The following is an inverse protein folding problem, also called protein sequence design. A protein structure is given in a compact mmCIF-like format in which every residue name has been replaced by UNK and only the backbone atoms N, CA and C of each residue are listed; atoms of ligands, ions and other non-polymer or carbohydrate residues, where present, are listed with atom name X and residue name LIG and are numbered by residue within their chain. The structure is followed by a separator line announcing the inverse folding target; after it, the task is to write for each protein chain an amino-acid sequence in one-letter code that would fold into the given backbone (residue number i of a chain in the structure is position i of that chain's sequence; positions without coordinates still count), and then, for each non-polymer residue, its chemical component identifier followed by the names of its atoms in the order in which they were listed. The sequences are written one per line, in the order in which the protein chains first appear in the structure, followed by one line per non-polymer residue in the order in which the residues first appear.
data_IF_424358264499
#
_entry.id   IF_424358264499
#
_cell.length_a   1.000
_cell.length_b   1.000
_cell.length_c   1.000
_cell.angle_alpha   90.00
_cell.angle_beta   90.00
_cell.angle_gamma   90.00
#
_symmetry.space_group_name_H-M   'P 1'
#
loop_
_entity.id
_entity.type
_entity.pdbx_description
1 polymer ?
#
# COMPACT_ATOMS: atom_id res chain seq x y z
N UNK A 1 -4.71 40.16 22.15
CA UNK A 1 -3.89 39.28 21.54
C UNK A 1 -4.43 38.89 19.93
N UNK A 2 -3.49 38.65 19.13
CA UNK A 2 -3.83 38.27 17.93
C UNK A 2 -4.20 37.20 17.46
N UNK A 3 -4.69 37.09 16.35
CA UNK A 3 -5.04 35.60 16.07
C UNK A 3 -4.22 34.46 15.93
N UNK A 4 -3.09 34.59 15.90
CA UNK A 4 -1.80 33.83 15.79
C UNK A 4 -1.32 33.44 17.44
N UNK A 5 -1.46 34.39 18.44
CA UNK A 5 -1.47 33.93 19.82
C UNK A 5 -2.35 33.39 19.93
N UNK A 6 -3.69 33.44 20.11
CA UNK A 6 -4.59 33.14 20.20
C UNK A 6 -4.35 31.54 19.57
N UNK A 7 -4.34 31.27 18.77
CA UNK A 7 -4.21 29.55 17.64
C UNK A 7 -3.14 29.09 18.52
N UNK A 8 -1.85 29.35 18.68
CA UNK A 8 -0.57 28.97 19.18
C UNK A 8 -0.54 28.33 20.74
N UNK A 9 -1.85 28.55 21.39
CA UNK A 9 -2.14 28.77 23.23
C UNK A 9 -3.15 27.49 23.09
N UNK A 10 -4.05 27.36 21.86
CA UNK A 10 -4.93 26.20 21.76
C UNK A 10 -4.16 24.71 22.40
N UNK A 11 -5.21 24.31 22.85
CA UNK A 11 -4.70 22.59 23.27
C UNK A 11 -4.66 21.79 22.28
N UNK A 12 -3.59 20.76 21.73
CA UNK A 12 -3.75 20.12 20.41
C UNK A 12 -2.97 18.66 20.70
N UNK A 13 -3.91 17.93 20.18
CA UNK A 13 -3.42 16.46 20.04
C UNK A 13 -3.40 16.26 19.09
N UNK A 14 -1.94 15.42 18.95
CA UNK A 14 -1.88 14.35 17.71
C UNK A 14 -1.72 12.70 17.67
N UNK A 15 -2.34 12.05 18.53
CA UNK A 15 -2.92 10.87 18.68
C UNK A 15 -3.37 10.53 17.67
N UNK A 16 -4.25 11.16 16.21
CA UNK A 16 -5.20 10.84 15.56
C UNK A 16 -3.90 10.62 14.08
N UNK A 17 -3.47 11.50 14.20
CA UNK A 17 -1.60 11.94 13.10
C UNK A 17 -0.92 10.65 13.16
N UNK A 18 -0.81 10.41 14.58
CA UNK A 18 0.38 9.07 15.10
C UNK A 18 0.19 8.11 14.66
N UNK A 19 -1.88 7.49 14.59
CA UNK A 19 -2.32 6.63 14.48
C UNK A 19 -1.85 6.30 12.64
N UNK A 20 -2.84 7.52 12.16
CA UNK A 20 -2.11 7.50 10.75
C UNK A 20 -1.14 7.17 9.95
N UNK A 21 -0.22 8.20 10.49
CA UNK A 21 1.30 7.88 10.04
C UNK A 21 1.60 6.64 10.45
N UNK A 22 1.60 5.69 11.43
CA UNK A 22 1.69 4.33 11.72
C UNK A 22 1.12 3.50 10.81
N UNK A 23 0.24 3.55 10.54
CA UNK A 23 -1.16 2.89 9.75
C UNK A 23 -0.32 2.51 8.23
N UNK A 24 -0.27 3.75 7.71
CA UNK A 24 0.50 3.93 6.63
C UNK A 24 1.84 3.41 6.30
N UNK A 25 3.01 3.54 7.44
CA UNK A 25 3.89 2.66 7.39
C UNK A 25 3.94 1.58 7.39
N UNK A 26 3.30 0.87 7.87
CA UNK A 26 2.54 -0.65 8.01
C UNK A 26 2.28 -1.44 6.84
N UNK A 27 1.12 -0.23 6.03
CA UNK A 27 0.89 -0.63 4.48
C UNK A 27 2.31 -0.59 3.30
N UNK A 28 2.84 0.44 3.93
CA UNK A 28 4.39 0.58 2.54
C UNK A 28 5.06 -0.39 3.16
N UNK A 29 5.19 -0.85 4.31
CA UNK A 29 6.22 -2.47 4.79
C UNK A 29 5.92 -3.78 3.93
N UNK A 30 4.41 -3.42 4.16
CA UNK A 30 3.74 -4.94 3.50
C UNK A 30 3.59 -4.48 1.87
N UNK A 31 4.03 -3.76 1.37
CA UNK A 31 3.81 -3.51 0.07
C UNK A 31 5.64 -3.90 -0.55
N UNK A 32 6.42 -3.20 0.05
CA UNK A 32 7.49 -3.48 -0.05
C UNK A 32 7.84 -5.26 0.12
N UNK A 33 7.37 -5.76 1.23
CA UNK A 33 7.64 -7.60 1.15
C UNK A 33 6.26 -8.11 0.00
N UNK A 34 5.14 -7.32 -0.43
CA UNK A 34 5.21 -8.31 -1.24
C UNK A 34 5.74 -7.69 -2.46
N UNK A 35 6.13 -6.75 -2.81
CA UNK A 35 7.06 -6.80 -3.96
C UNK A 35 8.08 -7.70 -3.86
N UNK A 36 9.02 -7.84 -2.98
CA UNK A 36 10.19 -8.82 -2.82
C UNK A 36 9.55 -10.43 -2.84
N UNK A 37 8.61 -10.56 -2.37
CA UNK A 37 7.49 -11.88 -2.78
C UNK A 37 7.20 -12.24 -4.57
N UNK A 38 7.37 -11.09 -5.14
CA UNK A 38 6.94 -11.21 -6.62
C UNK A 38 8.34 -11.35 -7.57
N UNK A 39 9.30 -11.94 -6.64
CA UNK A 39 10.97 -11.80 -7.50
C UNK A 39 10.91 -13.26 -6.80
N UNK A 40 10.58 -13.97 -6.31
CA UNK A 40 10.29 -15.21 -5.63
C UNK A 40 9.79 -15.99 -6.84
N UNK A 41 9.23 -17.47 -6.66
CA UNK A 41 8.70 -18.08 -7.50
C UNK A 41 7.19 -19.04 -6.67
N UNK A 42 7.35 -18.43 -5.81
CA UNK A 42 6.08 -19.01 -4.73
C UNK A 42 4.81 -18.29 -4.82
N UNK A 43 3.65 -19.09 -4.63
CA UNK A 43 2.55 -18.60 -4.59
C UNK A 43 2.03 -17.50 -3.17
N UNK A 44 1.84 -17.04 -3.71
CA UNK A 44 1.09 -15.75 -1.98
C UNK A 44 -0.15 -15.36 -1.73
N UNK A 45 -0.75 -15.23 -0.95
CA UNK A 45 -1.40 -14.36 -0.65
C UNK A 45 -0.89 -13.00 0.51
N UNK A 46 -0.99 -11.49 -0.16
CA UNK A 46 -0.76 -11.08 1.31
C UNK A 46 -2.00 -10.37 1.65
N UNK A 47 -2.85 -10.13 3.34
CA UNK A 47 -3.55 -9.69 3.58
C UNK A 47 -2.81 -8.69 4.90
N UNK A 48 -3.47 -7.52 4.89
CA UNK A 48 -3.31 -6.29 5.21
C UNK A 48 -4.27 -6.15 6.40
N UNK A 49 -3.59 -5.76 8.09
CA UNK A 49 -4.60 -5.71 8.80
C UNK A 49 -5.88 -6.83 9.04
N UNK A 50 -5.53 -7.64 9.64
CA UNK A 50 -6.52 -8.50 9.64
C UNK A 50 -6.45 -9.36 11.24
N UNK A 51 -5.63 -10.36 11.05
CA UNK A 51 -5.05 -10.83 12.21
C UNK A 51 -3.79 -10.49 13.00
N UNK A 52 -3.28 -9.59 12.19
CA UNK A 52 -1.71 -8.63 12.74
C UNK A 52 -1.67 -7.60 11.63
N UNK A 53 -0.74 -6.91 11.56
CA UNK A 53 -0.50 -5.65 10.91
C UNK A 53 -0.95 -6.14 8.97
N UNK A 54 0.08 -7.73 9.24
CA UNK A 54 0.31 -7.84 7.85
C UNK A 54 0.51 -9.92 7.85
N UNK A 55 -0.07 -9.83 7.36
CA UNK A 55 -0.17 -11.93 6.78
C UNK A 55 0.15 -12.23 5.88
N UNK A 56 1.15 -12.71 5.59
CA UNK A 56 0.83 -13.69 3.97
C UNK A 56 1.08 -15.21 3.92
N UNK A 57 -0.03 -15.72 3.26
CA UNK A 57 -0.23 -16.85 3.28
C UNK A 57 -0.02 -17.85 1.87
N UNK A 58 0.75 -18.54 2.37
CA UNK A 58 1.76 -19.24 1.29
C UNK A 58 1.42 -20.71 1.16
N UNK A 59 1.79 -21.52 0.01
CA UNK A 59 0.76 -22.80 -0.15
C UNK A 59 1.25 -23.77 1.15
N UNK A 60 2.11 -24.06 2.16
CA UNK A 60 2.54 -24.66 2.99
C UNK A 60 2.35 -24.11 4.91
N UNK A 61 2.33 -22.69 4.39
CA UNK A 61 2.35 -22.04 5.73
C UNK A 61 1.82 -20.70 5.84
N UNK A 62 2.28 -20.18 7.21
CA UNK A 62 1.78 -18.34 7.07
C UNK A 62 2.90 -17.59 7.39
N UNK A 63 3.12 -16.59 7.14
CA UNK A 63 4.15 -15.52 7.72
C UNK A 63 3.06 -14.25 8.80
N UNK A 64 3.17 -13.96 9.82
CA UNK A 64 2.57 -13.09 10.50
C UNK A 64 4.12 -12.06 10.57
N UNK A 65 3.54 -10.44 10.77
CA UNK A 65 4.01 -9.32 10.76
C UNK A 65 3.90 -8.35 11.69
N UNK A 66 3.94 -8.60 13.13
CA UNK A 66 3.67 -6.72 13.79
C UNK A 66 4.73 -6.02 13.63
N UNK A 67 4.48 -4.93 13.07
CA UNK A 67 4.78 -4.05 12.67
C UNK A 67 4.92 -2.46 13.89
N UNK A 68 6.19 -1.82 14.08
CA UNK A 68 6.16 -0.88 15.16
C UNK A 68 7.47 -0.22 15.32
N UNK A 69 6.56 1.18 15.11
CA UNK A 69 7.45 2.14 14.35
C UNK A 69 7.76 3.21 15.67
N UNK A 70 8.67 3.71 15.80
CA UNK A 70 9.71 4.41 16.71
C UNK A 70 10.20 5.77 15.60
N UNK A 71 10.00 7.02 16.44
CA UNK A 71 10.78 7.98 16.17
C UNK A 71 11.91 8.49 16.09
N UNK A 72 12.90 9.19 15.44
CA UNK A 72 14.24 8.75 14.63
C UNK A 72 14.99 9.14 16.46
N UNK A 73 14.72 9.72 16.96
CA UNK A 73 15.00 9.86 18.65
C UNK A 73 14.80 8.71 19.76
N UNK A 74 13.97 7.52 19.16
CA UNK A 74 13.86 6.85 19.99
C UNK A 74 15.27 5.75 20.43
N UNK A 75 14.72 4.92 21.51
CA UNK A 75 16.11 4.27 21.83
C UNK A 75 15.82 2.70 21.34
N UNK A 76 14.96 2.26 20.28
CA UNK A 76 14.92 1.04 20.07
C UNK A 76 14.16 0.15 20.97
N UNK A 77 13.84 -1.08 20.47
CA UNK A 77 13.19 -1.63 21.44
C UNK A 77 14.72 -2.70 21.96
N UNK A 78 13.82 -3.19 23.42
CA UNK A 78 14.60 -3.69 24.16
C UNK A 78 13.73 -5.21 24.74
N UNK A 79 14.61 -6.09 25.47
CA UNK A 79 13.35 -7.02 26.14
C UNK A 79 12.24 -6.88 26.65
N UNK A 80 12.66 -6.36 27.81
CA UNK A 80 11.62 -5.58 28.58
C UNK A 80 10.53 -4.62 27.82
N UNK A 81 10.45 -4.25 26.85
CA UNK A 81 9.81 -3.46 26.37
C UNK A 81 8.35 -4.52 25.46
N UNK A 82 9.04 -5.33 24.90
CA UNK A 82 8.39 -6.35 23.71
C UNK A 82 7.71 -7.30 24.57
N UNK A 83 7.78 -7.82 26.09
CA UNK A 83 7.42 -8.46 27.13
C UNK A 83 6.37 -7.60 28.33
N UNK A 84 6.89 -6.62 28.13
CA UNK A 84 6.15 -5.74 29.45
C UNK A 84 4.32 -5.60 28.63
N UNK A 85 3.51 -6.03 29.34
CA UNK A 85 2.27 -6.39 29.21
C UNK A 85 2.09 -4.47 30.18
N UNK A 86 1.30 -3.62 29.61
CA UNK A 86 0.56 -2.39 29.82
C UNK A 86 -0.62 -2.70 30.20
N UNK A 87 -0.69 -1.80 31.60
CA UNK A 87 -1.81 -1.71 32.19
C UNK A 87 -3.25 -2.07 31.33
N UNK A 88 -4.18 -2.57 31.46
CA UNK A 88 -4.87 -2.45 30.95
C UNK A 88 -5.06 -3.32 29.50
N UNK A 89 -3.96 -3.56 28.95
CA UNK A 89 -3.68 -4.02 27.67
C UNK A 89 -3.59 -5.83 27.85
N UNK A 90 -3.80 -6.13 26.90
CA UNK A 90 -4.81 -7.96 26.84
C UNK A 90 -3.31 -8.58 25.96
N UNK A 91 -2.31 -8.28 27.03
CA UNK A 91 -0.81 -9.07 26.84
C UNK A 91 0.46 -8.21 26.38
N UNK A 92 1.19 -9.18 26.23
CA UNK A 92 2.81 -8.14 25.82
C UNK A 92 2.58 -7.79 24.26
N UNK A 93 3.81 -7.07 23.47
CA UNK A 93 3.50 -7.28 22.41
C UNK A 93 4.32 -8.55 21.38
N UNK A 94 4.90 -9.26 22.48
CA UNK A 94 5.96 -10.72 21.96
C UNK A 94 4.24 -11.84 22.03
N UNK A 95 3.37 -11.14 23.37
CA UNK A 95 2.99 -12.40 23.53
C UNK A 95 1.91 -12.30 22.78
N UNK A 96 1.11 -11.35 22.22
CA UNK A 96 0.31 -11.46 20.87
C UNK A 96 0.80 -11.60 20.03
N UNK A 97 1.84 -11.37 19.31
CA UNK A 97 2.24 -12.42 18.13
C UNK A 97 2.47 -14.05 18.04
N UNK A 98 2.95 -14.56 19.42
CA UNK A 98 3.54 -15.61 20.14
C UNK A 98 1.97 -16.46 20.17
N UNK A 99 0.76 -16.19 20.13
CA UNK A 99 -0.87 -16.75 20.10
C UNK A 99 -1.33 -17.22 18.60
N UNK A 100 -0.35 -16.49 17.67
CA UNK A 100 -0.68 -17.14 16.19
C UNK A 100 0.81 -18.68 15.92
N UNK A 101 1.24 -18.70 17.00
CA UNK A 101 2.52 -20.17 16.78
C UNK A 101 0.95 -21.17 16.67
N UNK A 102 1.95 -22.11 15.92
CA UNK A 102 1.04 -23.22 15.40
C UNK A 102 2.20 -24.43 15.52
N UNK A 103 2.17 -25.89 16.21
CA UNK A 103 2.87 -27.12 15.78
C UNK A 103 2.60 -27.63 14.51
N UNK A 104 1.57 -27.48 14.18
CA UNK A 104 1.11 -28.50 12.78
C UNK A 104 1.29 -27.51 11.81
N UNK A 105 1.31 -26.41 11.90
CA UNK A 105 1.61 -26.04 10.29
C UNK A 105 2.76 -24.94 10.61
N UNK A 106 3.54 -24.89 9.25
CA UNK A 106 4.20 -23.57 9.41
C UNK A 106 4.11 -22.65 9.42
N UNK A 107 4.98 -21.75 10.84
CA UNK A 107 4.51 -20.11 10.82
C UNK A 107 5.45 -19.61 11.20
N UNK A 108 5.91 -18.74 10.72
CA UNK A 108 6.83 -17.35 10.64
C UNK A 108 6.27 -16.36 11.40
N UNK A 109 6.80 -16.07 12.61
CA UNK A 109 6.36 -15.05 13.68
C UNK A 109 7.57 -13.64 13.72
N UNK A 110 7.02 -12.91 13.02
CA UNK A 110 7.91 -11.68 13.12
C UNK A 110 7.80 -10.36 13.68
N UNK A 111 8.87 -9.76 14.61
CA UNK A 111 8.08 -8.17 14.83
C UNK A 111 9.18 -7.48 14.27
N UNK A 112 8.14 -6.56 13.24
CA UNK A 112 9.37 -5.59 12.62
C UNK A 112 9.29 -4.58 12.63
N UNK A 113 10.82 -3.89 12.77
CA UNK A 113 11.05 -2.19 13.73
C UNK A 113 11.67 -1.53 12.93
N UNK A 114 11.73 -0.32 13.04
CA UNK A 114 12.34 0.79 12.13
C UNK A 114 13.37 1.19 13.30
N UNK A 115 13.98 0.01 14.41
CA UNK A 115 15.48 -0.07 14.92
C UNK A 115 16.18 -0.69 15.08
N UNK A 116 16.91 -0.80 15.68
CA UNK A 116 17.47 -2.04 16.10
C UNK A 116 17.47 -2.35 17.53
N UNK A 117 16.91 -4.33 17.86
CA UNK A 117 16.86 -4.44 18.82
C UNK A 117 18.61 -5.15 19.48
N UNK A 118 18.62 -3.96 20.40
CA UNK A 118 19.74 -4.20 21.51
C UNK A 118 20.43 -5.18 21.82
N UNK A 119 19.44 -6.34 21.84
CA UNK A 119 19.97 -7.47 22.52
C UNK A 119 20.46 -8.52 21.49
N UNK A 120 20.38 -8.55 20.01
CA UNK A 120 20.54 -9.04 18.47
C UNK A 120 21.69 -8.24 17.89
N UNK A 121 21.17 -7.17 17.21
CA UNK A 121 22.29 -7.25 16.54
C UNK A 121 21.87 -5.62 15.89
N UNK A 122 22.98 -4.57 15.53
CA UNK A 122 22.43 -3.41 15.43
C UNK A 122 22.49 -3.16 13.62
N UNK A 123 22.74 -4.27 12.98
CA UNK A 123 22.90 -4.25 11.04
C UNK A 123 21.41 -4.71 10.87
N UNK A 124 20.36 -3.68 9.88
CA UNK A 124 19.67 -4.06 9.17
C UNK A 124 18.99 -5.47 8.92
N UNK A 125 18.19 -6.15 8.82
CA UNK A 125 18.22 -7.71 8.46
C UNK A 125 17.45 -8.58 9.44
N UNK A 126 16.90 -9.52 8.82
CA UNK A 126 16.06 -10.42 9.79
C UNK A 126 16.64 -11.73 11.28
N UNK A 127 16.86 -11.60 11.74
CA UNK A 127 17.75 -12.35 12.95
C UNK A 127 16.19 -12.91 14.02
N UNK A 128 16.82 -14.51 13.80
CA UNK A 128 15.87 -15.60 14.46
C UNK A 128 16.34 -15.05 16.10
N UNK A 129 15.24 -15.08 17.25
CA UNK A 129 15.25 -15.28 18.57
C UNK A 129 16.09 -16.26 19.13
N UNK A 130 16.13 -17.37 18.37
CA UNK A 130 17.31 -17.94 19.13
C UNK A 130 18.33 -17.85 18.86
N UNK A 131 19.25 -16.74 18.30
CA UNK A 131 20.49 -16.65 18.00
C UNK A 131 20.83 -15.63 19.61
N UNK A 132 19.71 -15.42 20.64
CA UNK A 132 20.18 -14.46 21.88
C UNK A 132 21.04 -15.49 22.53
N UNK A 133 21.36 -14.62 23.68
CA UNK A 133 22.35 -15.80 24.81
C UNK A 133 21.24 -16.77 25.64
N UNK A 134 21.64 -17.79 26.57
CA UNK A 134 20.31 -18.44 27.39
C UNK A 134 19.79 -17.47 28.10
N UNK A 135 20.34 -16.54 28.51
CA UNK A 135 19.90 -15.66 29.56
C UNK A 135 18.08 -15.09 29.42
N UNK A 136 18.58 -14.49 28.03
CA UNK A 136 17.39 -13.55 27.25
C UNK A 136 16.83 -15.02 27.06
N UNK A 137 17.04 -15.88 26.08
CA UNK A 137 15.71 -16.87 25.77
C UNK A 137 15.23 -17.36 26.43
N UNK A 138 15.93 -17.73 28.31
CA UNK A 138 15.29 -18.51 28.98
C UNK A 138 14.02 -17.23 29.80
N UNK A 139 14.28 -15.62 29.74
CA UNK A 139 13.69 -14.72 30.19
C UNK A 139 12.05 -14.26 29.12
N UNK A 140 12.47 -15.18 27.77
CA UNK A 140 11.43 -14.63 26.91
C UNK A 140 10.45 -15.96 27.06
N UNK A 141 11.56 -17.54 26.91
CA UNK A 141 10.07 -18.75 27.13
C UNK A 141 9.54 -18.41 28.85
N UNK A 142 10.07 -18.08 29.76
CA UNK A 142 9.59 -17.67 31.21
C UNK A 142 8.29 -16.82 30.70
N UNK A 143 8.71 -15.54 30.29
CA UNK A 143 7.46 -14.81 30.18
C UNK A 143 6.25 -14.88 29.42
N UNK A 144 6.55 -15.85 28.28
CA UNK A 144 5.44 -16.31 27.15
C UNK A 144 4.80 -17.29 27.99
N UNK A 145 5.28 -18.54 28.58
CA UNK A 145 4.90 -19.60 29.52
C UNK A 145 3.64 -19.31 30.14
N UNK A 146 3.92 -17.88 31.20
CA UNK A 146 3.88 -17.33 32.43
C UNK A 146 2.38 -15.97 31.39
N UNK A 147 2.15 -15.45 30.72
CA UNK A 147 1.32 -14.55 30.01
C UNK A 147 0.37 -15.54 29.22
N UNK A 148 0.94 -16.58 28.34
CA UNK A 148 -0.25 -17.47 27.92
C UNK A 148 -0.95 -18.43 28.59
N UNK A 149 -0.16 -19.10 29.55
CA UNK A 149 -0.39 -20.23 30.36
C UNK A 149 -0.21 -22.03 29.33
N UNK A 150 0.91 -21.66 28.88
CA UNK A 150 1.49 -22.63 27.76
C UNK A 150 2.34 -23.74 28.45
N UNK A 151 2.43 -24.72 28.33
CA UNK A 151 3.68 -25.43 28.82
C UNK A 151 5.06 -25.33 28.16
N UNK A 152 4.96 -24.91 27.01
CA UNK A 152 6.41 -24.95 26.18
C UNK A 152 6.01 -23.84 25.31
N UNK A 153 7.56 -23.61 24.91
CA UNK A 153 7.72 -22.34 23.96
C UNK A 153 8.79 -22.43 22.96
N UNK A 154 8.38 -22.49 21.72
CA UNK A 154 9.31 -22.95 20.56
C UNK A 154 9.86 -21.14 20.14
N UNK A 155 11.04 -20.88 19.80
CA UNK A 155 11.79 -19.48 19.19
C UNK A 155 11.90 -19.72 18.37
N UNK A 156 12.18 -21.48 17.18
CA UNK A 156 12.62 -21.20 15.94
C UNK A 156 12.08 -20.40 15.09
N UNK A 157 10.43 -20.12 15.05
CA UNK A 157 9.82 -19.67 14.21
C UNK A 157 9.41 -18.11 14.35
N UNK A 158 10.24 -17.60 15.45
CA UNK A 158 10.18 -15.69 16.03
C UNK A 158 11.35 -15.43 15.98
N UNK A 159 10.64 -13.93 14.86
CA UNK A 159 12.03 -13.67 14.74
C UNK A 159 12.09 -11.71 14.87
N UNK A 160 13.01 -11.27 14.65
CA UNK A 160 13.14 -9.61 15.07
C UNK A 160 13.49 -9.19 13.62
N UNK A 161 12.75 -7.92 12.76
CA UNK A 161 13.76 -7.62 11.49
C UNK A 161 13.41 -6.38 11.79
N UNK A 162 15.12 -5.74 11.93
CA UNK A 162 15.14 -4.57 11.48
C UNK A 162 15.14 -3.62 10.28
N UNK A 163 14.36 -2.91 10.10
CA UNK A 163 14.17 -2.30 8.76
C UNK A 163 14.56 -0.58 8.94
N UNK A 164 15.46 0.01 8.31
CA UNK A 164 15.56 1.31 8.76
C UNK A 164 14.52 1.83 7.33
N UNK A 165 13.20 2.85 7.74
CA UNK A 165 12.12 3.17 7.10
C UNK A 165 12.60 4.84 7.71
N UNK A 166 12.43 5.50 6.03
CA UNK A 166 12.31 6.93 6.33
C UNK A 166 11.11 6.72 6.92
N UNK A 167 10.82 7.93 7.86
CA UNK A 167 9.73 8.29 8.38
C UNK A 167 9.07 9.86 7.52
N UNK A 168 10.46 10.10 6.92
CA UNK A 168 9.67 11.69 6.30
C UNK A 168 9.52 11.81 5.14
N UNK A 169 9.95 10.74 3.94
CA UNK A 169 9.31 10.16 2.72
C UNK A 169 9.32 8.94 2.55
N UNK A 170 8.22 8.07 3.55
CA UNK A 170 8.37 6.48 2.96
C UNK A 170 7.83 6.16 1.73
N UNK A 171 7.21 6.66 0.93
CA UNK A 171 7.20 6.19 -0.20
C UNK A 171 8.13 6.42 -1.36
N UNK A 172 9.12 6.82 -1.04
CA UNK A 172 10.09 7.09 -2.51
C UNK A 172 10.37 5.51 -2.85
N UNK A 173 11.06 5.44 -1.43
CA UNK A 173 11.91 3.84 -1.67
C UNK A 173 11.04 2.80 -2.16
N UNK A 174 9.63 2.88 -2.00
CA UNK A 174 8.47 2.15 -2.32
C UNK A 174 8.17 1.88 -3.94
N UNK A 175 8.07 3.01 -4.18
CA UNK A 175 8.00 3.84 -5.44
C UNK A 175 9.20 3.56 -6.44
N UNK A 176 10.55 3.23 -6.18
CA UNK A 176 11.45 2.70 -6.31
C UNK A 176 11.31 1.33 -6.81
N UNK A 177 11.14 0.52 -5.42
CA UNK A 177 11.08 -1.03 -5.78
C UNK A 177 10.27 -1.50 -6.67
N UNK A 178 8.77 -0.40 -6.62
CA UNK A 178 7.77 -0.80 -7.71
C UNK A 178 8.27 -0.16 -8.94
N UNK A 179 8.80 0.57 -9.27
CA UNK A 179 9.49 0.36 -10.59
C UNK A 179 9.96 -0.61 -11.14
N UNK A 180 10.92 -0.89 -10.06
CA UNK A 180 11.97 -2.17 -10.84
C UNK A 180 11.11 -3.51 -10.69
N UNK A 181 10.16 -3.79 -9.94
CA UNK A 181 9.97 -5.03 -10.03
C UNK A 181 8.59 -4.82 -10.84
N UNK A 182 7.75 -3.34 -11.56
CA UNK A 182 6.73 -3.50 -13.05
C UNK A 182 8.24 -3.96 -14.18
N UNK A 183 9.62 -2.72 -14.56
CA UNK A 183 10.24 -3.87 -15.57
C UNK A 183 10.82 -5.00 -15.08
N UNK A 184 11.20 -5.82 -14.41
CA UNK A 184 11.12 -7.13 -14.35
C UNK A 184 10.26 -7.85 -14.72
N UNK A 185 8.94 -7.61 -14.65
CA UNK A 185 7.87 -8.22 -14.45
C UNK A 185 7.03 -7.92 -16.14
N UNK A 186 7.12 -6.94 -16.72
CA UNK A 186 6.75 -6.20 -17.70
C UNK A 186 7.78 -6.16 -19.10
N UNK A 187 8.94 -6.35 -18.81
CA UNK A 187 10.30 -6.20 -19.97
C UNK A 187 9.81 -4.86 -20.45
N UNK A 188 9.22 -3.64 -19.41
CA UNK A 188 9.29 -2.29 -19.98
C UNK A 188 9.14 -1.34 -18.75
N UNK A 189 9.78 0.04 -19.01
CA UNK A 189 9.67 1.27 -17.91
C UNK A 189 8.14 1.05 -17.64
N UNK A 190 7.50 1.90 -16.27
CA UNK A 190 6.23 2.35 -16.50
C UNK A 190 6.34 3.74 -16.89
N UNK A 191 5.32 3.80 -17.91
CA UNK A 191 5.13 5.27 -18.60
C UNK A 191 4.86 6.29 -17.45
N UNK A 192 4.09 5.86 -16.09
CA UNK A 192 3.55 6.99 -15.44
C UNK A 192 3.90 6.28 -13.90
N UNK A 193 4.79 6.42 -13.41
CA UNK A 193 5.09 5.67 -12.02
C UNK A 193 4.52 5.79 -11.15
N UNK A 194 4.10 6.93 -11.18
CA UNK A 194 3.06 8.16 -9.86
C UNK A 194 1.60 7.30 -9.70
N UNK A 195 1.37 7.35 -11.22
CA UNK A 195 0.19 6.74 -11.61
C UNK A 195 0.12 5.05 -10.73
N UNK A 196 0.99 4.50 -11.30
CA UNK A 196 1.31 3.04 -11.11
C UNK A 196 1.10 2.77 -9.47
N UNK A 197 2.37 3.49 -8.54
CA UNK A 197 2.14 3.73 -7.42
C UNK A 197 0.98 4.03 -6.28
N UNK A 198 0.01 5.04 -7.06
CA UNK A 198 -1.07 5.16 -6.35
C UNK A 198 -2.74 4.28 -6.43
N UNK A 199 -2.24 2.98 -8.16
CA UNK A 199 -3.12 2.43 -7.90
C UNK A 199 -3.08 1.38 -7.09
N UNK A 200 -1.24 0.83 -7.17
CA UNK A 200 -1.34 -0.02 -6.25
C UNK A 200 -1.75 0.49 -4.67
N UNK A 201 -1.27 1.35 -4.50
CA UNK A 201 -1.72 2.44 -2.57
C UNK A 201 -3.39 1.97 -2.98
N UNK A 202 -3.64 2.58 -3.52
CA UNK A 202 -5.37 2.46 -3.01
C UNK A 202 -5.64 1.08 -3.22
N UNK A 203 -5.91 0.44 -3.96
CA UNK A 203 -5.90 -1.47 -3.96
C UNK A 203 -5.83 -1.89 -2.69
N UNK A 204 -4.15 -1.47 -2.28
CA UNK A 204 -3.76 -1.93 -0.92
C UNK A 204 -4.59 -1.15 0.21
N UNK A 205 -4.91 -0.25 0.37
CA UNK A 205 -5.50 0.77 1.33
C UNK A 205 -7.33 0.59 1.18
N UNK A 206 -7.62 0.46 0.17
CA UNK A 206 -9.74 -0.46 0.02
C UNK A 206 -9.46 -2.05 0.90
N UNK A 207 -8.19 -2.70 0.22
CA UNK A 207 -8.27 -3.95 1.44
C UNK A 207 -8.00 -4.18 2.80
N UNK A 208 -7.00 -2.65 3.28
CA UNK A 208 -6.81 -3.11 4.53
C UNK A 208 -7.82 -2.37 5.34
N UNK A 209 -8.51 -1.35 4.99
CA UNK A 209 -9.98 -0.55 5.29
C UNK A 209 -10.82 -1.50 5.59
N UNK A 210 -10.97 -2.63 4.68
CA UNK A 210 -12.68 -2.86 4.51
C UNK A 210 -12.59 -3.96 5.93
N UNK A 211 -14.14 -3.63 6.38
CA UNK A 211 -14.39 -4.03 7.86
C UNK A 211 -15.49 -5.13 7.16
N UNK A 212 -15.35 -6.16 8.15
CA UNK A 212 -16.28 -7.22 7.91
C UNK A 212 -16.23 -8.45 8.95
N UNK A 213 -16.81 -8.91 9.42
CA UNK A 213 -17.05 -10.49 10.42
C UNK A 213 -17.80 -11.61 9.26
N UNK A 214 -16.27 -11.99 9.26
CA UNK A 214 -16.74 -13.34 7.70
C UNK A 214 -15.45 -14.88 8.59
N UNK A 215 -15.76 -15.92 8.34
CA UNK A 215 -15.42 -16.75 9.45
C UNK A 215 -14.66 -18.12 8.03
N UNK A 216 -15.44 -17.38 6.49
CA UNK A 216 -15.17 -18.04 5.59
C UNK A 216 -13.50 -17.81 5.19
N UNK A 217 -12.85 -18.83 4.80
CA UNK A 217 -10.95 -18.23 4.42
C UNK A 217 -11.50 -18.06 3.38
N UNK A 218 -11.62 -18.23 2.23
CA UNK A 218 -11.91 -18.06 0.28
C UNK A 218 -12.42 -16.23 0.96
N UNK A 219 -13.56 -15.99 1.26
CA UNK A 219 -14.06 -14.60 1.13
C UNK A 219 -12.98 -13.89 1.95
N UNK A 220 -12.14 -14.49 3.32
CA UNK A 220 -11.33 -13.50 3.46
C UNK A 220 -10.44 -13.29 2.61
N UNK A 221 -9.87 -14.23 1.96
CA UNK A 221 -8.61 -13.78 0.95
C UNK A 221 -9.27 -13.08 -0.15
N UNK A 222 -10.56 -13.43 -0.47
CA UNK A 222 -10.84 -12.22 -1.57
C UNK A 222 -11.46 -10.73 -1.32
N UNK A 223 -11.78 -10.79 -0.20
CA UNK A 223 -12.02 -9.18 0.37
C UNK A 223 -10.76 -8.72 1.09
N UNK A 224 -10.03 -9.37 1.41
CA UNK A 224 -8.61 -8.72 1.94
C UNK A 224 -7.45 -8.73 1.69
N UNK A 225 -7.21 -9.70 0.85
CA UNK A 225 -6.68 -10.69 0.17
C UNK A 225 -5.87 -9.43 -0.99
N UNK A 226 -4.91 -9.67 -1.07
CA UNK A 226 -4.12 -9.91 -2.45
C UNK A 226 -2.76 -10.97 -2.84
N UNK A 227 -3.52 -11.22 -3.85
CA UNK A 227 -2.56 -12.40 -4.37
C UNK A 227 -1.56 -12.41 -5.58
N UNK A 228 -0.80 -12.79 -5.50
CA UNK A 228 0.14 -12.88 -6.76
C UNK A 228 -0.56 -12.72 -7.66
N UNK A 229 -1.38 -13.54 -8.75
CA UNK A 229 -2.52 -13.31 -9.53
C UNK A 229 -2.93 -11.96 -9.55
N UNK A 230 -3.58 -11.57 -8.41
CA UNK A 230 -4.38 -10.13 -7.99
C UNK A 230 -3.26 -9.04 -8.99
N UNK A 231 -2.14 -9.12 -8.08
CA UNK A 231 -1.37 -8.12 -8.65
C UNK A 231 -0.55 -7.95 -9.84
N UNK A 232 -0.57 -8.76 -10.55
CA UNK A 232 -0.63 -9.12 -11.95
C UNK A 232 -1.65 -8.26 -12.79
N UNK A 233 -2.33 -8.50 -12.43
CA UNK A 233 -3.77 -8.15 -13.02
C UNK A 233 -3.70 -6.46 -12.97
N UNK A 234 -3.53 -6.19 -11.75
CA UNK A 234 -3.39 -4.61 -11.57
C UNK A 234 -2.08 -4.05 -12.42
N UNK A 235 -0.86 -4.66 -12.70
CA UNK A 235 0.01 -4.05 -13.44
C UNK A 235 -0.34 -4.28 -14.66
N UNK A 236 -1.33 -5.67 -15.52
CA UNK A 236 -1.11 -5.98 -16.78
C UNK A 236 -2.30 -4.79 -17.09
N UNK A 237 -3.19 -4.57 -16.03
CA UNK A 237 -4.58 -3.55 -16.17
C UNK A 237 -3.88 -1.55 -16.48
N UNK A 238 -3.03 -1.89 -15.77
CA UNK A 238 -2.28 -0.23 -16.15
C UNK A 238 -1.66 -0.05 -17.04
N UNK A 239 -0.90 -1.44 -17.69
CA UNK A 239 0.24 -1.69 -18.76
C UNK A 239 -1.17 -1.18 -20.47
N UNK A 240 -2.51 -1.97 -20.17
CA UNK A 240 -3.45 -1.89 -21.00
C UNK A 240 -4.43 -1.24 -21.08
N UNK A 241 -4.22 -0.19 -20.12
CA UNK A 241 -4.78 1.44 -20.15
C UNK A 241 -3.90 2.24 -20.72
N UNK A 242 -2.52 2.31 -20.14
CA UNK A 242 -1.46 2.98 -20.75
C UNK A 242 -1.40 3.07 -22.21
N UNK A 243 -1.34 1.99 -23.11
CA UNK A 243 -1.23 1.66 -24.08
C UNK A 243 -2.46 1.64 -25.51
N UNK A 244 -3.56 1.33 -24.87
CA UNK A 244 -4.42 0.78 -25.65
C UNK A 244 -5.51 2.75 -25.74
N UNK A 245 -6.24 2.83 -24.64
CA UNK A 245 -7.19 3.91 -24.87
C UNK A 245 -5.94 5.12 -24.91
N UNK A 246 -4.96 5.49 -25.14
CA UNK A 246 -4.11 6.54 -25.17
C UNK A 246 -3.95 6.31 -26.97
N UNK A 247 -4.30 4.91 -27.37
CA UNK A 247 -3.78 4.88 -28.95
C UNK A 247 -4.54 4.91 -29.68
N UNK A 248 -5.68 4.60 -29.55
CA UNK A 248 -7.06 4.72 -29.97
C UNK A 248 -7.35 6.44 -29.86
N UNK A 249 -7.64 6.73 -28.56
CA UNK A 249 -8.14 8.14 -28.65
C UNK A 249 -6.91 9.16 -30.06
N UNK A 250 -5.94 8.86 -29.84
CA UNK A 250 -4.78 9.55 -30.75
C UNK A 250 -5.14 9.17 -32.35
N UNK A 251 -5.12 7.78 -32.54
CA UNK A 251 -5.50 7.79 -33.98
C UNK A 251 -6.86 8.33 -34.46
N UNK A 252 -8.19 8.24 -33.38
CA UNK A 252 -9.21 8.87 -33.39
C UNK A 252 -9.22 10.61 -33.61
N UNK A 253 -8.12 10.87 -32.77
CA UNK A 253 -7.67 12.60 -33.27
C UNK A 253 -7.54 13.07 -34.59
N UNK A 254 -6.09 12.09 -34.49
CA UNK A 254 -5.22 12.25 -35.65
C UNK A 254 -6.60 12.10 -37.19
N UNK A 255 -7.63 11.15 -36.98
CA UNK A 255 -8.14 11.09 -38.30
C UNK A 255 -9.20 12.25 -38.56
N UNK A 256 -10.04 12.96 -37.35
CA UNK A 256 -10.09 14.55 -37.80
C UNK A 256 -9.40 15.52 -38.46
N UNK A 257 -10.61 16.31 -39.82
CA UNK A 257 -9.88 16.60 -41.09
C UNK A 257 -10.16 18.01 -40.77
N UNK A 258 -10.53 18.41 -39.58
CA UNK A 258 -10.61 19.69 -39.11
C UNK A 258 -9.10 19.99 -38.17
N UNK A 259 -7.93 20.69 -38.84
CA UNK A 259 -6.67 20.82 -38.08
C UNK A 259 -7.32 21.43 -36.86
N UNK A 260 -8.03 22.49 -36.98
CA UNK A 260 -8.42 23.46 -35.67
C UNK A 260 -8.71 22.56 -34.54
N UNK A 261 -9.31 21.79 -34.70
CA UNK A 261 -10.44 21.06 -34.29
C UNK A 261 -9.55 19.78 -33.36
N UNK A 262 -9.12 19.46 -34.43
CA UNK A 262 -7.41 18.28 -33.80
C UNK A 262 -6.69 18.98 -33.24
N UNK A 263 -6.13 19.97 -33.00
CA UNK A 263 -5.08 20.67 -32.25
C UNK A 263 -5.68 20.55 -30.95
N UNK A 264 -7.23 21.28 -30.94
CA UNK A 264 -7.66 21.35 -29.40
C UNK A 264 -8.22 20.26 -28.56
N UNK A 265 -8.60 18.97 -29.63
CA UNK A 265 -8.43 18.02 -28.86
C UNK A 265 -7.29 17.65 -28.41
N UNK A 266 -5.48 17.77 -29.06
CA UNK A 266 -4.62 16.99 -28.66
C UNK A 266 -4.27 17.78 -27.56
N UNK A 267 -4.32 19.16 -27.14
CA UNK A 267 -3.91 20.20 -26.53
C UNK A 267 -5.00 19.38 -25.15
N UNK A 268 -6.03 19.15 -24.86
CA UNK A 268 -7.06 18.97 -24.46
C UNK A 268 -6.83 17.16 -23.68
N UNK A 269 -6.61 16.65 -24.24
CA UNK A 269 -5.81 15.42 -24.24
C UNK A 269 -4.84 15.28 -23.38
N UNK A 270 -3.36 16.26 -24.27
CA UNK A 270 -2.66 15.89 -22.99
C UNK A 270 -1.89 16.50 -21.92
N UNK A 271 -3.29 17.57 -21.53
CA UNK A 271 -4.06 18.30 -20.29
C UNK A 271 -4.40 16.59 -19.45
N UNK A 272 -5.04 15.93 -19.83
CA UNK A 272 -5.68 15.04 -19.31
C UNK A 272 -5.39 13.75 -18.98
N UNK A 273 -4.24 13.49 -19.88
CA UNK A 273 -4.02 12.42 -20.10
C UNK A 273 -3.17 11.83 -18.46
N UNK A 274 -2.06 12.77 -18.03
CA UNK A 274 -1.16 12.60 -17.09
C UNK A 274 -1.92 12.66 -15.39
N UNK A 275 -3.40 13.41 -15.70
CA UNK A 275 -4.46 12.84 -14.59
C UNK A 275 -5.15 11.43 -14.67
N UNK A 276 -5.33 11.58 -16.01
CA UNK A 276 -6.13 10.21 -15.84
C UNK A 276 -5.24 8.89 -15.50
N UNK A 277 -4.49 9.03 -15.73
CA UNK A 277 -3.19 7.91 -15.23
C UNK A 277 -2.93 7.71 -14.17
N UNK A 278 -3.52 8.46 -13.20
CA UNK A 278 -3.42 8.70 -11.58
C UNK A 278 -4.48 7.76 -11.23
N UNK A 279 -5.43 7.03 -11.77
CA UNK A 279 -6.67 6.74 -10.60
C UNK A 279 -6.64 4.96 -11.75
N UNK A 280 -7.51 4.02 -10.66
CA UNK A 280 -7.62 2.86 -10.95
C UNK A 280 -9.29 3.04 -11.59
N UNK A 281 -9.72 4.11 -11.32
CA UNK A 281 -11.27 3.59 -12.63
C UNK A 281 -11.21 4.37 -13.88
N UNK A 282 -9.45 4.57 -14.42
CA UNK A 282 -9.41 5.13 -15.71
C UNK A 282 -9.72 4.63 -17.01
N UNK A 283 -9.78 3.17 -16.56
CA UNK A 283 -10.17 2.17 -17.66
C UNK A 283 -11.80 2.67 -18.01
N UNK A 284 -12.46 2.44 -17.31
CA UNK A 284 -13.64 2.86 -17.53
C UNK A 284 -14.34 4.48 -17.82
N UNK A 285 -13.19 5.35 -17.35
CA UNK A 285 -12.98 6.63 -17.81
C UNK A 285 -12.76 7.12 -19.29
N UNK A 286 -11.57 6.27 -19.54
CA UNK A 286 -11.00 6.67 -20.40
C UNK A 286 -12.11 5.72 -21.77
N UNK A 287 -12.66 4.77 -21.36
CA UNK A 287 -13.12 4.13 -22.43
C UNK A 287 -14.54 4.98 -22.56
N UNK A 288 -14.80 5.69 -21.79
CA UNK A 288 -16.45 6.44 -21.79
C UNK A 288 -15.93 7.61 -22.48
N UNK A 289 -14.63 8.19 -22.37
CA UNK A 289 -13.89 9.39 -23.17
C UNK A 289 -14.07 9.00 -24.88
N UNK A 290 -13.18 7.84 -24.95
CA UNK A 290 -13.24 7.41 -26.33
C UNK A 290 -14.51 6.88 -27.28
N UNK A 291 -15.84 6.71 -26.42
CA UNK A 291 -16.75 6.41 -27.21
C UNK A 291 -17.70 7.96 -27.43
N UNK A 292 -17.64 8.67 -26.42
CA UNK A 292 -18.23 9.86 -26.03
C UNK A 292 -17.44 10.60 -27.56
N UNK A 293 -16.28 10.59 -28.35
CA UNK A 293 -15.54 11.16 -28.91
C UNK A 293 -15.37 10.56 -30.43
N UNK A 294 -15.94 9.15 -30.78
CA UNK A 294 -16.58 8.65 -31.19
C UNK A 294 -17.85 8.88 -32.09
N UNK A 295 -18.61 8.56 -30.69
CA UNK A 295 -20.00 9.29 -30.95
C UNK A 295 -20.29 10.69 -31.61
N UNK A 296 -19.37 11.55 -31.15
CA UNK A 296 -19.83 12.91 -31.89
C UNK A 296 -19.43 13.06 -33.38
N UNK A 297 -18.17 11.95 -33.70
CA UNK A 297 -17.76 12.18 -35.22
C UNK A 297 -17.30 13.59 -35.08
N UNK A 298 -17.27 13.81 -36.41
CA UNK A 298 -16.61 15.19 -37.30
C UNK A 298 -17.62 16.57 -36.74
N UNK A 299 -18.56 16.12 -36.60
CA UNK A 299 -19.44 17.34 -36.17
C UNK A 299 -19.15 17.73 -34.59
N UNK A 300 -18.08 18.39 -34.31
CA UNK A 300 -17.41 19.08 -33.18
C UNK A 300 -18.06 20.38 -32.80
N UNK A 301 -19.52 20.80 -33.12
CA UNK A 301 -20.02 21.92 -32.81
C UNK A 301 -20.30 21.89 -31.49
N UNK A 302 -20.42 20.87 -30.69
CA UNK A 302 -20.59 20.73 -29.62
C UNK A 302 -20.00 20.52 -28.53
N UNK A 303 -18.32 20.81 -28.80
CA UNK A 303 -17.27 20.88 -27.86
C UNK A 303 -17.74 20.89 -26.18
N UNK A 304 -18.30 22.59 -26.28
CA UNK A 304 -18.38 22.66 -24.48
C UNK A 304 -19.74 22.07 -23.81
N UNK A 305 -20.40 20.85 -24.68
CA UNK A 305 -21.87 20.13 -23.70
C UNK A 305 -20.42 18.84 -23.24
N UNK A 306 -19.19 18.26 -24.38
CA UNK A 306 -18.22 17.58 -24.03
C UNK A 306 -17.21 17.47 -23.06
N UNK A 307 -16.88 19.16 -22.94
CA UNK A 307 -16.25 19.44 -21.69
C UNK A 307 -16.68 19.71 -20.77
N UNK A 308 -17.87 19.91 -20.47
CA UNK A 308 -18.82 20.19 -19.65
C UNK A 308 -19.11 18.73 -18.81
N UNK A 309 -19.43 18.23 -19.52
CA UNK A 309 -19.81 16.41 -19.49
C UNK A 309 -18.72 15.76 -18.71
N UNK A 310 -17.34 16.04 -19.00
CA UNK A 310 -15.94 15.52 -18.99
C UNK A 310 -15.74 15.91 -17.38
N UNK A 311 -16.02 17.61 -17.22
CA UNK A 311 -15.80 18.19 -15.74
C UNK A 311 -16.63 17.37 -14.66
N UNK A 312 -17.94 17.25 -15.05
CA UNK A 312 -19.01 16.16 -14.19
C UNK A 312 -18.14 15.65 -14.12
N UNK A 313 -17.64 14.59 -14.42
CA UNK A 313 -17.27 13.10 -14.15
C UNK A 313 -15.99 13.42 -13.31
N UNK A 314 -15.08 14.17 -13.85
CA UNK A 314 -14.14 14.37 -12.87
C UNK A 314 -14.60 15.12 -11.74
N UNK A 315 -15.03 15.76 -11.73
CA UNK A 315 -15.46 16.36 -10.26
C UNK A 315 -16.21 15.40 -9.30
N UNK A 316 -16.75 14.59 -9.64
CA UNK A 316 -17.34 13.46 -8.93
C UNK A 316 -16.29 12.00 -8.66
N UNK A 317 -15.64 11.96 -9.61
CA UNK A 317 -14.91 10.41 -9.48
C UNK A 317 -13.02 10.88 -9.49
N UNK A 318 -12.98 11.89 -9.69
CA UNK A 318 -11.24 12.21 -9.60
C UNK A 318 -11.30 13.19 -8.73
N UNK A 319 -11.02 13.41 -7.39
CA UNK A 319 -10.63 14.82 -6.27
C UNK A 319 -9.57 14.62 -6.72
N UNK A 320 -9.10 15.58 -7.53
CA UNK A 320 -7.60 16.33 -8.42
C UNK A 320 -8.13 17.64 -8.32
N UNK A 321 -7.50 18.87 -8.38
CA UNK A 321 -7.16 20.09 -8.22
C UNK A 321 -6.66 20.64 -9.61
N UNK A 322 -7.65 20.79 -10.75
CA UNK A 322 -7.47 21.38 -11.78
C UNK A 322 -7.91 22.60 -12.02
N UNK A 323 -6.94 23.37 -12.84
CA UNK A 323 -7.47 25.12 -12.95
C UNK A 323 -8.94 25.29 -13.84
N UNK A 324 -9.13 26.28 -13.78
CA UNK A 324 -10.55 26.66 -14.47
C UNK A 324 -10.39 26.62 -15.61
N UNK A 325 -8.91 26.77 -16.60
CA UNK A 325 -8.27 26.82 -17.68
C UNK A 325 -7.81 25.02 -18.37
N UNK A 326 -7.90 24.32 -17.96
CA UNK A 326 -7.69 22.93 -17.78
C UNK A 326 -9.20 22.53 -18.06
N UNK A 327 -9.89 22.68 -16.88
CA UNK A 327 -11.54 22.79 -16.99
C UNK A 327 -12.51 22.90 -18.28
N UNK A 328 -11.86 23.91 -19.01
CA UNK A 328 -12.35 24.52 -20.34
C UNK A 328 -11.62 23.78 -21.45
N UNK A 329 -10.61 22.97 -21.32
CA UNK A 329 -10.02 21.81 -22.79
C UNK A 329 -9.88 21.22 -21.87
N UNK A 330 -10.89 20.16 -21.54
CA UNK A 330 -11.17 19.00 -21.40
C UNK A 330 -11.52 17.93 -22.30
N UNK A 331 -11.67 18.98 -23.32
CA UNK A 331 -12.05 18.27 -25.04
C UNK A 331 -11.62 19.27 -25.61
#
# INVERSE_FOLDING_TARGET
MNKKEYYMNLPHDLSGSRSKNRFRLELLWGVSRMLELMESAENFTIIFDYVCDIEIHLDEGFEFYQIKTEKEAGNGYTLKRILNQKKGDQGSILGKLYVLHNEEMPVKLALVCNKAFKALSSDPGEISFVQLNDEKTSEIINALKNELDISDVDLNDLYYIYTPMNLVNPEYEIKGQLITTFEKIKKSEPNYPNALYRLVMEEVSEKACYEFDEKDYEKIQELKGISRTKFNEILDMYSLTAKNGIKETNDYINNINELGKRKKYKDALSSLLPKLSQLKILQDLENSIVQKLKNKGENLGEIEDEINWLSSIFDKKIPIEYTAEEKKYFI
#
